data_IF_346599398936
#
_entry.id   IF_346599398936
#
_cell.length_a   1.000
_cell.length_b   1.000
_cell.length_c   1.000
_cell.angle_alpha   90.00
_cell.angle_beta   90.00
_cell.angle_gamma   90.00
#
_symmetry.space_group_name_H-M   'P 1'
#
loop_
_entity.id
_entity.type
_entity.pdbx_description
1 polymer ?
#
# COMPACT_ATOMS: atom_id res chain seq x y z
N UNK A 1 31.26 -34.73 -11.22
CA UNK A 1 31.03 -35.62 -9.75
C UNK A 1 31.21 -34.52 -8.63
N UNK A 2 32.24 -33.59 -8.82
CA UNK A 2 32.82 -32.61 -7.43
C UNK A 2 31.40 -31.24 -7.44
N UNK A 3 31.24 -31.23 -8.61
CA UNK A 3 30.07 -30.02 -8.76
C UNK A 3 28.76 -30.30 -8.24
N UNK A 4 28.51 -31.86 -8.18
CA UNK A 4 27.20 -32.44 -7.41
C UNK A 4 26.53 -32.35 -6.20
N UNK A 5 28.42 -32.30 -5.67
CA UNK A 5 28.44 -33.02 -4.18
C UNK A 5 28.38 -31.32 -3.10
N UNK A 6 29.04 -30.12 -3.88
CA UNK A 6 28.59 -28.87 -3.84
C UNK A 6 27.62 -28.27 -3.53
N UNK A 7 26.71 -28.70 -4.99
CA UNK A 7 25.40 -28.12 -5.20
C UNK A 7 24.47 -28.52 -4.07
N UNK A 8 24.67 -30.22 -3.60
CA UNK A 8 24.09 -30.25 -2.40
C UNK A 8 24.15 -29.56 -1.28
N UNK A 9 25.66 -29.41 -0.93
CA UNK A 9 26.08 -28.29 0.28
C UNK A 9 25.38 -27.67 0.19
N UNK A 10 25.51 -26.80 -0.70
CA UNK A 10 24.62 -24.85 -1.24
C UNK A 10 23.50 -24.75 -1.07
N UNK A 11 22.76 -26.44 -1.14
CA UNK A 11 21.47 -26.31 -1.48
C UNK A 11 20.78 -26.74 0.14
N UNK A 12 21.47 -27.27 0.92
CA UNK A 12 21.29 -27.73 2.74
C UNK A 12 21.78 -26.52 3.57
N UNK A 13 22.86 -25.12 3.26
CA UNK A 13 22.91 -24.18 3.72
C UNK A 13 21.71 -23.13 3.54
N UNK A 14 21.15 -23.44 2.29
CA UNK A 14 20.20 -22.14 2.26
C UNK A 14 19.08 -22.80 2.61
N UNK A 15 18.55 -24.18 3.01
CA UNK A 15 17.81 -24.61 4.11
C UNK A 15 17.54 -24.44 5.51
N UNK A 16 18.65 -24.78 5.78
CA UNK A 16 18.91 -24.45 7.32
C UNK A 16 18.87 -22.36 7.53
N UNK A 17 19.41 -21.95 6.53
CA UNK A 17 19.10 -20.27 7.15
C UNK A 17 17.97 -19.86 6.83
N UNK A 18 16.93 -20.77 5.89
CA UNK A 18 15.29 -20.15 6.10
C UNK A 18 14.81 -20.85 7.06
N UNK A 19 15.34 -21.91 7.68
CA UNK A 19 15.03 -22.36 8.54
C UNK A 19 14.68 -21.40 9.63
N UNK A 20 15.77 -20.68 10.20
CA UNK A 20 16.60 -20.24 11.11
C UNK A 20 15.73 -18.78 11.21
N UNK A 21 15.60 -18.12 9.60
CA UNK A 21 14.99 -17.00 9.22
C UNK A 21 13.11 -16.82 9.59
N UNK A 22 12.86 -18.32 9.37
CA UNK A 22 11.28 -18.79 9.30
C UNK A 22 10.64 -18.83 11.09
N UNK A 23 12.09 -19.34 11.94
CA UNK A 23 11.58 -18.69 13.63
C UNK A 23 11.91 -17.35 14.10
N UNK A 24 12.86 -16.78 13.68
CA UNK A 24 12.97 -14.96 13.56
C UNK A 24 11.34 -14.60 13.19
N UNK A 25 11.27 -14.72 11.87
CA UNK A 25 9.99 -13.56 11.67
C UNK A 25 9.09 -14.40 12.65
N UNK A 26 8.50 -15.60 13.17
CA UNK A 26 7.55 -16.17 14.08
C UNK A 26 7.35 -14.97 15.22
N UNK A 27 9.02 -15.45 15.67
CA UNK A 27 9.24 -14.40 16.72
C UNK A 27 8.14 -13.02 17.29
N UNK A 28 9.34 -12.03 15.71
CA UNK A 28 8.89 -10.86 15.34
C UNK A 28 7.93 -10.69 15.27
N UNK A 29 6.77 -11.60 14.12
CA UNK A 29 5.13 -11.69 14.72
C UNK A 29 4.45 -11.76 15.71
N UNK A 30 5.12 -12.40 17.08
CA UNK A 30 4.67 -12.53 18.04
C UNK A 30 4.44 -11.43 18.86
N UNK A 31 6.17 -10.64 18.29
CA UNK A 31 5.97 -9.74 19.05
C UNK A 31 5.55 -8.39 18.55
N UNK A 32 4.34 -8.32 17.45
CA UNK A 32 3.97 -7.35 16.74
C UNK A 32 4.92 -5.95 15.98
N UNK A 33 6.39 -6.68 15.65
CA UNK A 33 7.32 -5.69 15.52
C UNK A 33 6.98 -5.38 13.56
N UNK A 34 6.17 -6.53 13.23
CA UNK A 34 5.88 -5.73 11.92
C UNK A 34 3.93 -5.65 11.81
N UNK A 35 4.45 -4.04 11.47
CA UNK A 35 3.06 -3.28 11.44
C UNK A 35 2.62 -2.88 9.83
N UNK A 36 3.25 -3.45 9.14
CA UNK A 36 2.90 -3.68 7.17
C UNK A 36 4.00 -1.98 7.22
N UNK A 37 3.40 -1.46 5.60
CA UNK A 37 4.34 -0.64 4.77
C UNK A 37 3.41 0.72 5.81
N UNK A 38 4.24 1.76 6.44
CA UNK A 38 3.72 2.71 7.00
C UNK A 38 2.94 3.53 5.69
N UNK A 39 1.65 3.83 6.11
CA UNK A 39 0.78 4.86 5.24
C UNK A 39 1.76 6.10 4.76
N UNK A 40 1.96 5.93 3.41
CA UNK A 40 2.29 7.20 2.79
C UNK A 40 2.08 8.41 2.57
N UNK A 41 0.68 8.64 3.32
CA UNK A 41 -0.33 9.33 2.82
C UNK A 41 -1.10 10.24 4.03
N UNK A 42 -1.22 11.25 4.11
CA UNK A 42 -2.28 11.58 5.61
C UNK A 42 -3.81 11.34 5.14
N UNK A 43 -3.99 10.50 5.66
CA UNK A 43 -5.79 10.37 5.15
C UNK A 43 -6.60 11.40 6.10
N UNK A 44 -5.89 11.89 7.51
CA UNK A 44 -7.03 13.06 7.70
C UNK A 44 -7.53 14.66 6.83
N UNK A 45 -6.00 14.50 6.02
CA UNK A 45 -5.93 15.97 5.17
C UNK A 45 -7.57 15.81 4.10
N UNK A 46 -7.25 14.29 3.26
CA UNK A 46 -8.21 14.12 2.71
C UNK A 46 -9.40 13.87 3.38
N UNK A 47 -9.60 13.45 4.20
CA UNK A 47 -11.09 13.32 4.71
C UNK A 47 -11.24 14.95 5.26
N UNK A 48 -10.78 15.78 5.38
CA UNK A 48 -11.24 17.32 6.16
C UNK A 48 -11.36 18.03 4.69
N UNK A 49 -10.57 17.66 3.57
CA UNK A 49 -10.77 18.32 2.11
C UNK A 49 -12.27 18.47 1.21
N UNK A 50 -12.58 16.60 2.01
CA UNK A 50 -14.18 15.94 1.72
C UNK A 50 -15.07 16.42 2.35
N UNK A 51 -14.69 16.43 3.59
CA UNK A 51 -15.84 17.02 4.44
C UNK A 51 -16.32 18.90 4.03
N UNK A 52 -14.79 19.48 3.83
CA UNK A 52 -15.37 21.12 3.44
C UNK A 52 -15.93 20.88 2.05
N UNK A 53 -16.81 19.66 1.34
CA UNK A 53 -17.24 19.72 0.20
C UNK A 53 -16.60 19.59 -1.22
N UNK A 54 -15.15 19.52 -1.13
CA UNK A 54 -13.98 19.68 -1.98
C UNK A 54 -14.35 18.09 -3.25
N UNK A 55 -14.33 18.68 -4.48
CA UNK A 55 -14.18 17.30 -5.41
C UNK A 55 -13.20 16.33 -5.42
N UNK A 56 -12.93 15.27 -5.80
CA UNK A 56 -11.90 15.04 -6.13
C UNK A 56 -11.16 15.17 -6.65
N UNK A 57 -11.38 15.54 -7.73
CA UNK A 57 -10.09 16.70 -8.61
C UNK A 57 -9.49 17.59 -7.78
N UNK A 58 -10.10 18.48 -7.29
CA UNK A 58 -9.48 19.32 -6.52
C UNK A 58 -8.51 18.83 -5.29
N UNK A 59 -8.58 17.67 -4.58
CA UNK A 59 -7.98 16.87 -3.85
C UNK A 59 -6.81 16.28 -3.89
N UNK A 60 -7.02 15.67 -5.12
CA UNK A 60 -5.91 15.39 -6.26
C UNK A 60 -4.83 16.44 -6.06
N UNK A 61 -4.88 17.63 -6.78
CA UNK A 61 -4.59 18.56 -7.01
C UNK A 61 -3.89 19.61 -5.74
N UNK A 62 -4.53 19.31 -4.65
CA UNK A 62 -3.64 20.17 -3.40
C UNK A 62 -2.59 18.85 -2.38
N UNK A 63 -3.30 17.58 -2.68
CA UNK A 63 -2.52 16.51 -2.15
C UNK A 63 -1.71 15.60 -2.95
N UNK A 64 -1.68 15.89 -4.18
CA UNK A 64 -1.27 14.96 -5.08
C UNK A 64 -1.06 13.37 -4.96
N UNK A 65 -1.99 13.18 -4.13
CA UNK A 65 -2.68 11.91 -4.33
C UNK A 65 -3.70 11.58 -5.52
N UNK A 66 -3.48 10.19 -5.92
CA UNK A 66 -4.12 9.39 -7.28
C UNK A 66 -5.72 9.52 -6.87
N UNK A 67 -6.17 9.54 -7.99
CA UNK A 67 -7.70 9.18 -7.52
C UNK A 67 -8.07 8.02 -6.95
N UNK A 68 -7.58 6.72 -7.51
CA UNK A 68 -7.62 5.60 -6.89
C UNK A 68 -7.28 5.74 -5.63
N UNK A 69 -6.36 6.29 -4.66
CA UNK A 69 -6.13 5.71 -3.62
C UNK A 69 -6.65 6.71 -2.85
N UNK A 70 -7.50 8.01 -3.14
CA UNK A 70 -8.69 8.99 -2.29
C UNK A 70 -9.36 8.37 -2.62
N UNK A 71 -10.18 7.30 -3.67
CA UNK A 71 -11.55 6.71 -3.50
C UNK A 71 -11.23 5.33 -2.31
N UNK A 72 -9.92 4.72 -2.53
CA UNK A 72 -9.87 3.78 -1.39
C UNK A 72 -10.14 4.39 0.24
N UNK A 73 -9.30 5.71 0.61
CA UNK A 73 -9.41 6.41 1.45
C UNK A 73 -10.91 6.45 2.07
N UNK A 74 -11.67 7.04 0.81
CA UNK A 74 -13.38 7.51 1.41
C UNK A 74 -14.02 6.07 1.08
N UNK A 75 -14.05 5.07 0.31
CA UNK A 75 -14.73 3.87 0.84
C UNK A 75 -14.26 3.28 2.11
N UNK A 76 -13.01 3.25 2.77
CA UNK A 76 -12.39 2.85 4.09
C UNK A 76 -12.81 3.66 5.27
N UNK A 77 -13.39 4.61 4.90
CA UNK A 77 -14.27 5.95 5.86
C UNK A 77 -15.73 5.89 6.18
N UNK A 78 -16.00 5.08 4.80
CA UNK A 78 -17.43 5.66 4.63
C UNK A 78 -18.05 6.57 3.93
N UNK A 79 -16.89 7.84 3.58
CA UNK A 79 -17.43 9.16 3.31
C UNK A 79 -18.30 8.62 1.79
N UNK A 80 -19.09 9.78 1.15
CA UNK A 80 -19.76 9.88 0.74
C UNK A 80 -18.87 9.93 -0.83
N UNK A 81 -18.94 8.83 -2.17
CA UNK A 81 -18.42 8.87 -2.92
C UNK A 81 -19.49 9.55 -4.34
N UNK A 82 -19.10 10.80 -4.78
CA UNK A 82 -19.65 11.74 -5.07
C UNK A 82 -19.21 11.17 -6.81
N UNK A 83 -19.65 10.24 -7.47
CA UNK A 83 -19.30 9.43 -8.35
C UNK A 83 -19.73 10.68 -9.87
N UNK A 84 -20.87 11.25 -9.59
CA UNK A 84 -21.18 12.16 -10.84
C UNK A 84 -20.44 13.31 -10.66
N UNK A 85 -19.86 14.24 -9.77
CA UNK A 85 -18.86 15.12 -9.34
C UNK A 85 -17.60 15.35 -10.06
N UNK A 86 -17.29 13.72 -10.12
CA UNK A 86 -15.54 13.30 -10.66
C UNK A 86 -15.66 12.91 -12.02
N UNK A 87 -16.90 13.08 -12.60
CA UNK A 87 -16.98 13.27 -14.68
C UNK A 87 -15.74 13.90 -14.91
N UNK A 88 -14.28 13.53 -15.34
CA UNK A 88 -13.95 14.82 -16.24
C UNK A 88 -14.98 15.12 -17.24
N UNK A 89 -15.82 16.37 -17.37
CA UNK A 89 -15.71 17.01 -18.46
C UNK A 89 -14.99 16.65 -19.49
N UNK A 90 -15.11 16.23 -20.30
CA UNK A 90 -13.67 15.80 -21.22
C UNK A 90 -14.05 16.98 -22.31
N UNK A 91 -13.73 18.37 -21.79
CA UNK A 91 -13.21 19.70 -22.64
C UNK A 91 -11.83 19.85 -22.48
N UNK A 92 -11.19 18.67 -23.17
CA UNK A 92 -9.79 19.36 -23.80
C UNK A 92 -9.26 17.92 -24.43
N UNK A 93 -9.60 17.64 -25.51
CA UNK A 93 -9.23 17.07 -27.01
C UNK A 93 -9.32 18.18 -27.87
N UNK A 94 -8.58 18.52 -28.38
CA UNK A 94 -8.48 19.20 -29.27
C UNK A 94 -7.43 18.33 -30.20
#
# INVERSE_FOLDING_TARGET
MFLNLLGVFAQFETELRKERQLEGIAKAKAEGVYKGRKQSYDHGRVKQLKANGLGVAEIMRQTGISKTHIYRILNCYGLPIDVDADIPTNEHVM
#
